data_IF_610123732069
#
_entry.id   IF_610123732069
#
_cell.length_a   1.000
_cell.length_b   1.000
_cell.length_c   1.000
_cell.angle_alpha   90.00
_cell.angle_beta   90.00
_cell.angle_gamma   90.00
#
_symmetry.space_group_name_H-M   'P 1'
#
loop_
_entity.id
_entity.type
_entity.pdbx_description
1 polymer ?
#
# COMPACT_ATOMS: atom_id res chain seq x y z
N UNK A 1 36.26 -11.08 4.22
CA UNK A 1 35.66 -10.95 4.84
C UNK A 1 34.33 -10.82 3.77
N UNK A 2 33.16 -11.89 3.92
CA UNK A 2 32.11 -12.01 4.16
C UNK A 2 30.87 -11.13 4.59
N UNK A 3 30.89 -10.17 4.64
CA UNK A 3 29.09 -9.49 4.72
C UNK A 3 28.06 -10.36 4.27
N UNK A 4 27.40 -11.31 5.50
CA UNK A 4 25.80 -11.78 4.98
C UNK A 4 25.09 -10.51 5.07
N UNK A 5 24.47 -10.04 4.40
CA UNK A 5 23.55 -9.55 4.16
C UNK A 5 22.33 -9.82 4.71
N UNK A 6 22.14 -10.12 6.11
CA UNK A 6 21.06 -10.54 6.59
C UNK A 6 19.93 -10.42 5.95
N UNK A 7 19.14 -11.37 4.60
CA UNK A 7 18.04 -11.20 4.51
C UNK A 7 16.80 -11.22 5.12
N UNK A 8 16.20 -10.08 6.08
CA UNK A 8 15.13 -10.13 6.86
C UNK A 8 14.17 -10.29 6.00
N UNK A 9 13.59 -11.27 5.71
CA UNK A 9 12.04 -11.28 5.40
C UNK A 9 11.01 -10.60 6.47
N UNK A 10 10.85 -9.83 5.68
CA UNK A 10 9.60 -8.68 6.62
C UNK A 10 8.75 -9.98 5.83
N UNK A 11 7.59 -10.11 6.86
CA UNK A 11 6.06 -10.93 7.02
C UNK A 11 5.65 -9.34 6.80
N UNK A 12 4.94 -8.89 4.98
CA UNK A 12 4.57 -7.73 5.34
C UNK A 12 2.88 -8.13 5.82
N UNK A 13 2.43 -7.36 6.24
CA UNK A 13 1.62 -7.92 7.23
C UNK A 13 0.29 -7.61 5.61
N UNK A 14 -0.63 -8.52 5.75
CA UNK A 14 -1.64 -8.14 4.49
C UNK A 14 -2.49 -7.30 5.05
N UNK A 15 -2.81 -5.83 4.61
CA UNK A 15 -3.50 -5.10 5.16
C UNK A 15 -5.40 -4.93 4.74
N UNK A 16 -5.60 -5.99 3.49
CA UNK A 16 -6.90 -6.35 3.28
C UNK A 16 -7.69 -6.60 4.34
N UNK A 17 -8.60 -6.58 4.79
CA UNK A 17 -9.67 -7.10 6.04
C UNK A 17 -10.90 -8.03 5.02
N UNK A 18 -10.91 -7.53 3.94
CA UNK A 18 -12.43 -8.04 3.21
C UNK A 18 -12.00 -8.92 2.15
N UNK A 19 -13.22 -10.19 2.14
CA UNK A 19 -12.82 -11.12 0.72
C UNK A 19 -13.37 -10.46 -0.04
N UNK A 20 -14.44 -9.24 -0.18
CA UNK A 20 -14.52 -8.69 -1.61
C UNK A 20 -14.32 -7.34 -1.83
N UNK A 21 -13.30 -7.47 -2.84
CA UNK A 21 -12.41 -6.04 -3.23
C UNK A 21 -12.58 -5.92 -4.55
N UNK A 22 -12.73 -4.04 -5.08
CA UNK A 22 -13.01 -3.89 -6.20
C UNK A 22 -11.67 -3.54 -6.70
N UNK A 23 -10.72 -4.03 -7.42
CA UNK A 23 -9.84 -3.05 -8.23
C UNK A 23 -9.70 -3.29 -9.30
N UNK A 24 -9.75 -1.75 -9.71
CA UNK A 24 -9.18 -1.76 -11.17
C UNK A 24 -7.96 -1.19 -11.44
N UNK A 25 -7.37 -1.29 -12.82
CA UNK A 25 -5.75 -0.98 -13.27
C UNK A 25 -5.68 0.43 -13.26
N UNK A 26 -4.75 0.79 -12.80
CA UNK A 26 -4.29 2.02 -13.25
C UNK A 26 -2.65 1.93 -13.05
N UNK A 27 -2.40 3.11 -13.60
CA UNK A 27 -0.96 3.36 -14.53
C UNK A 27 0.56 3.99 -13.14
N UNK A 28 1.17 3.30 -12.46
CA UNK A 28 2.20 3.57 -11.89
C UNK A 28 3.32 4.69 -12.26
N UNK A 29 2.93 5.82 -11.97
CA UNK A 29 3.91 6.69 -12.31
C UNK A 29 5.48 6.64 -11.49
N UNK A 30 6.68 6.99 -11.74
CA UNK A 30 7.92 7.23 -11.58
C UNK A 30 7.65 8.40 -10.12
N UNK A 31 6.91 8.73 -10.15
CA UNK A 31 6.62 10.26 -9.13
C UNK A 31 6.36 9.48 -7.64
N UNK A 32 5.23 8.49 -7.54
CA UNK A 32 4.99 7.54 -6.73
C UNK A 32 5.75 6.10 -5.99
N UNK A 33 6.90 6.39 -6.81
CA UNK A 33 8.11 5.20 -6.19
C UNK A 33 8.79 5.50 -5.24
N UNK A 34 8.72 5.20 -3.73
CA UNK A 34 10.32 5.47 -3.00
C UNK A 34 11.44 4.94 -3.39
N UNK A 35 12.67 5.51 -3.35
CA UNK A 35 13.75 5.08 -3.50
C UNK A 35 14.22 4.35 -2.50
N UNK A 36 14.10 2.69 -2.69
CA UNK A 36 15.12 1.93 -1.89
C UNK A 36 16.52 2.15 -1.78
N UNK A 37 17.11 1.55 -1.00
CA UNK A 37 18.06 1.68 -0.48
C UNK A 37 19.33 1.10 -1.22
N UNK A 38 18.88 0.52 -2.26
CA UNK A 38 19.23 -0.18 -3.90
C UNK A 38 19.02 0.50 -4.77
N UNK A 39 18.32 1.90 -4.75
CA UNK A 39 18.22 2.89 -6.04
C UNK A 39 17.49 2.34 -6.90
N UNK A 40 16.44 1.79 -6.41
CA UNK A 40 15.34 1.45 -7.44
C UNK A 40 14.25 2.20 -6.65
N UNK A 41 13.13 2.39 -7.48
CA UNK A 41 11.71 3.43 -7.38
C UNK A 41 10.57 2.04 -7.31
N UNK A 42 9.94 1.72 -5.93
CA UNK A 42 9.27 1.17 -6.10
C UNK A 42 7.82 1.71 -5.20
N UNK A 43 6.58 1.52 -5.50
CA UNK A 43 5.87 2.14 -4.78
C UNK A 43 5.22 0.76 -4.26
N UNK A 44 5.11 0.95 -2.76
CA UNK A 44 4.50 0.18 -1.83
C UNK A 44 3.42 -0.25 -1.91
N UNK A 45 2.71 -1.49 -1.77
CA UNK A 45 1.39 -2.18 -1.47
C UNK A 45 0.81 -1.50 0.03
N UNK A 46 -0.06 -0.87 -0.36
CA UNK A 46 -0.95 0.21 1.03
C UNK A 46 -0.47 1.65 0.64
N UNK A 47 -0.18 2.22 -0.28
CA UNK A 47 0.26 3.39 -0.65
C UNK A 47 -1.36 3.95 -1.50
N UNK A 48 -1.72 5.39 -1.14
CA UNK A 48 -2.71 5.63 -2.14
C UNK A 48 -2.48 6.20 -3.18
N UNK A 49 -3.41 6.15 -3.77
CA UNK A 49 -3.17 6.50 -5.17
C UNK A 49 -4.10 7.35 -5.44
N UNK A 50 -3.89 8.55 -5.95
CA UNK A 50 -2.71 8.70 -6.75
C UNK A 50 -1.66 9.37 -5.98
N UNK A 51 -2.68 10.42 -5.19
CA UNK A 51 -1.67 11.13 -3.74
C UNK A 51 -2.44 10.89 -2.45
N UNK A 52 -1.75 11.40 -1.00
CA UNK A 52 -2.64 10.95 -0.16
C UNK A 52 -3.00 12.08 -0.05
N UNK A 53 -4.26 12.66 -0.19
CA UNK A 53 -4.58 13.84 -0.02
C UNK A 53 -6.67 13.55 -0.62
N UNK A 54 -6.86 14.90 -1.15
CA UNK A 54 -8.65 14.86 -1.72
C UNK A 54 -8.10 14.11 -2.84
N UNK A 55 -7.45 13.82 -3.62
CA UNK A 55 -7.86 13.67 -5.15
C UNK A 55 -7.25 12.00 -4.77
N UNK A 56 -7.25 11.11 -3.53
CA UNK A 56 -7.20 9.78 -3.58
C UNK A 56 -8.69 8.89 -3.91
N UNK A 57 -8.61 7.82 -5.29
CA UNK A 57 -8.92 6.94 -5.52
C UNK A 57 -8.60 5.60 -5.09
N UNK A 58 -7.95 5.70 -4.33
CA UNK A 58 -7.77 3.89 -3.88
C UNK A 58 -6.76 3.79 -3.32
N UNK A 59 -6.04 2.46 -3.08
CA UNK A 59 -4.50 1.47 -2.27
C UNK A 59 -4.63 0.77 -3.21
N UNK A 60 -2.93 0.98 -3.26
CA UNK A 60 -2.00 -0.07 -4.09
C UNK A 60 -1.97 -1.36 -3.32
N UNK A 61 -2.72 -2.55 -4.35
CA UNK A 61 -2.38 -3.75 -3.61
C UNK A 61 -1.15 -4.19 -3.63
N UNK A 62 -0.65 -4.06 -4.51
CA UNK A 62 0.45 -4.86 -4.57
C UNK A 62 1.90 -3.71 -5.07
N UNK A 63 3.02 -4.35 -4.16
CA UNK A 63 4.66 -3.58 -4.46
C UNK A 63 4.85 -3.57 -6.23
N UNK A 64 5.41 -2.52 -6.37
CA UNK A 64 5.83 -2.10 -8.23
C UNK A 64 6.68 -1.40 -7.94
N UNK A 65 7.63 -1.68 -8.70
CA UNK A 65 8.95 -1.33 -9.50
C UNK A 65 8.79 -0.39 -10.33
N UNK A 66 8.65 0.64 -10.57
CA UNK A 66 9.00 1.59 -11.18
C UNK A 66 10.32 2.30 -11.71
N UNK A 67 11.11 1.72 -11.36
CA UNK A 67 12.24 2.35 -11.38
C UNK A 67 13.08 2.60 -13.24
N UNK A 68 12.34 2.41 -14.02
CA UNK A 68 12.56 2.22 -15.53
C UNK A 68 11.50 2.77 -16.50
N UNK A 69 10.45 2.15 -15.81
CA UNK A 69 9.61 2.78 -16.68
C UNK A 69 8.03 2.85 -15.64
N UNK A 70 6.75 3.29 -16.25
CA UNK A 70 5.45 3.50 -15.82
C UNK A 70 5.20 1.81 -15.90
N UNK A 71 4.21 1.35 -14.90
CA UNK A 71 4.13 -0.26 -14.90
C UNK A 71 2.29 0.23 -14.01
N UNK A 72 2.00 -0.76 -14.67
CA UNK A 72 0.13 -0.99 -14.69
C UNK A 72 0.44 -1.93 -13.07
N UNK A 73 -1.03 -1.03 -12.13
CA UNK A 73 -0.79 -1.48 -10.74
C UNK A 73 -2.14 -1.59 -10.43
N UNK A 74 -2.15 -2.74 -9.89
CA UNK A 74 -4.11 -3.22 -8.99
C UNK A 74 -4.11 -2.26 -8.15
N UNK A 75 -5.06 -0.94 -8.32
CA UNK A 75 -5.47 -0.13 -7.47
C UNK A 75 -7.12 -0.68 -6.86
N UNK A 76 -7.08 -0.91 -5.56
CA UNK A 76 -8.78 -1.34 -4.76
C UNK A 76 -9.03 0.22 -4.37
N UNK A 77 -10.75 0.53 -5.23
CA UNK A 77 -11.51 1.63 -4.87
C UNK A 77 -12.49 0.96 -4.27
N UNK A 78 -12.46 -0.19 -3.87
CA UNK A 78 -13.53 -0.64 -2.84
C UNK A 78 -12.99 -1.63 -2.16
N UNK A 79 -13.27 -1.92 -0.61
CA UNK A 79 -13.00 -2.73 0.24
C UNK A 79 -12.73 -2.40 1.65
N UNK A 80 -12.39 -3.20 2.13
CA UNK A 80 -11.86 -3.15 3.59
C UNK A 80 -10.12 -3.51 4.05
N UNK A 81 -9.65 -2.42 4.32
CA UNK A 81 -9.13 -2.34 4.98
C UNK A 81 -8.20 -1.82 6.52
N UNK A 82 -7.01 -2.63 6.78
CA UNK A 82 -6.63 -2.15 8.08
C UNK A 82 -5.30 -1.12 7.99
N UNK A 83 -5.91 0.04 8.75
CA UNK A 83 -5.26 1.10 8.66
C UNK A 83 -3.85 1.04 9.15
N UNK A 84 -3.37 0.30 10.74
CA UNK A 84 -2.31 -0.23 11.21
C UNK A 84 -0.99 -0.99 10.30
N UNK A 85 -1.96 -1.35 9.36
CA UNK A 85 -0.63 -2.10 8.56
C UNK A 85 -0.56 -1.45 7.31
N UNK A 86 -0.65 -0.13 6.92
CA UNK A 86 -0.52 0.63 6.08
C UNK A 86 0.84 1.23 6.13
N UNK A 87 1.44 1.00 5.05
CA UNK A 87 3.00 1.91 4.99
C UNK A 87 2.66 3.44 5.60
N UNK A 88 2.29 4.02 5.18
CA UNK A 88 1.63 5.46 5.15
C UNK A 88 0.21 5.66 6.24
N UNK A 89 0.13 6.59 7.29
CA UNK A 89 -1.09 7.02 8.09
C UNK A 89 -1.88 7.65 6.77
N UNK A 90 -3.05 7.28 6.47
CA UNK A 90 -3.92 8.21 5.35
C UNK A 90 -4.30 8.72 5.94
N UNK A 91 -4.43 10.29 5.27
CA UNK A 91 -4.69 11.77 5.73
C UNK A 91 -6.08 11.55 5.47
N UNK A 92 -7.11 12.25 6.54
CA UNK A 92 -8.29 12.64 6.70
C UNK A 92 -8.89 12.62 5.64
N UNK A 93 -8.30 13.60 4.53
CA UNK A 93 -8.62 14.02 3.03
C UNK A 93 -8.68 12.86 2.14
N UNK A 94 -8.16 11.97 2.19
CA UNK A 94 -7.82 11.10 1.54
C UNK A 94 -9.19 9.57 1.80
N UNK A 95 -9.31 9.86 3.06
CA UNK A 95 -10.59 9.43 3.81
C UNK A 95 -12.01 9.64 3.35
N UNK A 96 -11.72 10.76 3.41
CA UNK A 96 -12.79 11.50 2.46
C UNK A 96 -13.19 11.49 1.23
N UNK A 97 -12.07 10.90 0.40
CA UNK A 97 -12.08 11.27 -1.05
C UNK A 97 -12.36 9.04 -1.62
N UNK A 98 -11.90 8.35 -0.49
CA UNK A 98 -12.49 7.17 -0.72
C UNK A 98 -13.63 6.31 -0.42
N UNK A 99 -14.37 7.11 -0.13
CA UNK A 99 -15.97 7.24 -0.10
C UNK A 99 -16.68 4.97 -0.01
N UNK A 100 -15.56 4.02 -0.71
CA UNK A 100 -16.05 3.14 -0.75
C UNK A 100 -15.10 2.49 -0.06
N UNK A 101 -13.80 2.34 0.46
CA UNK A 101 -12.95 2.14 1.68
C UNK A 101 -13.47 3.10 2.61
N UNK A 102 -13.69 1.00 3.50
CA UNK A 102 -13.70 1.21 5.31
C UNK A 102 -12.29 0.89 5.92
N UNK A 103 -11.97 2.16 6.73
CA UNK A 103 -10.82 1.06 7.58
C UNK A 103 -11.22 0.65 8.70
N UNK A 104 -10.77 -0.11 8.85
CA UNK A 104 -10.91 -1.31 10.28
C UNK A 104 -9.39 -1.09 11.00
N UNK A 105 -9.82 -1.46 12.05
CA UNK A 105 -8.98 -1.62 12.94
C UNK A 105 -8.37 -3.17 13.01
N UNK A 106 -7.16 -3.22 13.37
CA UNK A 106 -6.36 -4.41 12.97
C UNK A 106 -6.88 -6.06 13.75
N UNK A 107 -7.98 -6.85 13.22
CA UNK A 107 -8.70 -7.67 14.22
C UNK A 107 -7.65 -8.76 14.83
N UNK A 108 -6.34 -8.95 14.83
CA UNK A 108 -5.24 -9.35 16.21
C UNK A 108 -6.05 -8.91 17.44
N UNK A 109 -7.00 -9.88 18.25
CA UNK A 109 -6.85 -10.21 19.43
C UNK A 109 -5.76 -10.36 20.23
N UNK A 110 -4.66 -8.97 20.59
CA UNK A 110 -3.68 -9.35 21.55
C UNK A 110 -4.45 -10.04 22.55
N UNK A 111 -4.48 -11.89 22.26
CA UNK A 111 -4.19 -13.03 23.33
C UNK A 111 -2.79 -12.10 23.76
N UNK A 112 -3.00 -11.26 24.68
CA UNK A 112 -1.94 -10.60 25.82
C UNK A 112 -1.91 -12.62 26.99
N UNK A 113 -1.01 -13.11 26.74
CA UNK A 113 -0.45 -13.65 27.55
C UNK A 113 0.84 -14.55 27.11
#
# INVERSE_FOLDING_TARGET
MFVSNKTTYGSQPAFVSSAHIVSRTRTATQDMGETDERGRKIVKAGTVYPANDATAIGIVLDDVDVTYNNQPVGVMVEGYVYESRLPETVSDEAKEAMKEIKFEEYNATEEAE
#
